data_IF_512057361932
#
_entry.id   IF_512057361932
#
_cell.length_a   1.000
_cell.length_b   1.000
_cell.length_c   1.000
_cell.angle_alpha   90.00
_cell.angle_beta   90.00
_cell.angle_gamma   90.00
#
_symmetry.space_group_name_H-M   'P 1'
#
loop_
_entity.id
_entity.type
_entity.pdbx_description
1 polymer ?
#
# COMPACT_ATOMS: atom_id res chain seq x y z
N UNK A 1 -8.93 12.59 -27.49
CA UNK A 1 -10.20 12.93 -26.47
C UNK A 1 -9.33 13.10 -25.63
N UNK A 2 -9.15 14.32 -24.92
CA UNK A 2 -8.43 14.69 -23.80
C UNK A 2 -9.51 15.30 -22.96
N UNK A 3 -9.53 14.24 -21.30
CA UNK A 3 -10.09 14.69 -19.80
C UNK A 3 -8.78 15.19 -18.76
N UNK A 4 -8.42 16.31 -19.46
CA UNK A 4 -7.56 17.10 -17.57
C UNK A 4 -7.94 16.78 -16.87
N UNK A 5 -7.92 16.56 -15.78
CA UNK A 5 -7.52 16.69 -14.29
C UNK A 5 -8.73 16.94 -13.39
N UNK A 6 -8.71 16.13 -11.89
CA UNK A 6 -8.99 16.25 -11.28
C UNK A 6 -10.49 16.20 -10.86
N UNK A 7 -11.17 14.71 -10.49
CA UNK A 7 -12.68 14.82 -10.05
C UNK A 7 -12.96 15.19 -8.65
N UNK A 8 -13.10 16.79 -8.30
CA UNK A 8 -13.18 17.14 -7.10
C UNK A 8 -14.81 17.18 -7.26
N UNK A 9 -15.57 15.69 -6.55
CA UNK A 9 -16.74 15.61 -6.32
C UNK A 9 -16.86 16.06 -4.79
N UNK A 10 -18.31 16.32 -4.80
CA UNK A 10 -19.31 16.72 -3.61
C UNK A 10 -19.17 15.70 -2.96
N UNK A 11 -18.29 14.46 -2.99
CA UNK A 11 -18.95 13.12 -2.97
C UNK A 11 -17.80 12.65 -2.14
N UNK A 12 -18.11 12.04 -0.85
CA UNK A 12 -17.35 10.84 -0.01
C UNK A 12 -15.80 10.01 -0.89
N UNK A 13 -16.09 10.35 -2.34
CA UNK A 13 -15.08 9.47 -3.47
C UNK A 13 -14.21 10.06 -4.17
N UNK A 14 -13.21 10.33 -4.30
CA UNK A 14 -12.49 11.04 -5.72
C UNK A 14 -12.32 9.56 -6.53
N UNK A 15 -12.72 9.45 -7.33
CA UNK A 15 -12.34 8.73 -8.63
C UNK A 15 -11.13 8.87 -9.89
N UNK A 16 -10.63 8.70 -9.95
CA UNK A 16 -9.52 8.90 -11.25
C UNK A 16 -9.08 7.93 -12.26
N UNK A 17 -9.25 7.80 -13.66
CA UNK A 17 -9.35 6.94 -14.50
C UNK A 17 -8.22 7.60 -15.65
N UNK A 18 -7.63 6.86 -16.53
CA UNK A 18 -6.86 6.82 -17.32
C UNK A 18 -5.76 8.51 -16.95
N UNK A 19 -5.16 8.14 -15.60
CA UNK A 19 -4.68 9.65 -14.92
C UNK A 19 -2.97 9.32 -14.99
N UNK A 20 -2.03 10.17 -15.74
CA UNK A 20 -0.67 10.11 -15.09
C UNK A 20 -0.67 11.30 -14.60
N UNK A 21 -1.15 11.63 -13.20
CA UNK A 21 -1.12 12.67 -12.33
C UNK A 21 -1.06 12.32 -10.83
N UNK A 22 -1.15 13.67 -9.82
CA UNK A 22 -1.63 13.08 -8.51
C UNK A 22 -3.50 13.50 -8.69
N UNK A 23 -3.76 12.65 -7.18
CA UNK A 23 -4.59 12.78 -6.66
C UNK A 23 -4.74 12.66 -5.33
N UNK A 24 -5.51 13.63 -4.78
CA UNK A 24 -5.27 13.92 -2.96
C UNK A 24 -6.63 13.76 -2.63
N UNK A 25 -6.98 12.84 -1.83
CA UNK A 25 -8.16 13.15 -1.03
C UNK A 25 -8.19 13.54 0.02
N UNK A 26 -8.70 14.24 0.17
CA UNK A 26 -8.72 15.07 2.38
C UNK A 26 -9.77 14.44 2.51
N UNK A 27 -9.62 14.93 4.12
CA UNK A 27 -10.37 14.01 5.52
C UNK A 27 -11.66 13.36 4.99
N UNK A 28 -11.57 11.53 5.45
CA UNK A 28 -12.91 10.82 5.49
C UNK A 28 -13.23 11.18 4.07
N UNK A 29 -12.43 10.69 2.72
CA UNK A 29 -12.77 10.29 1.66
C UNK A 29 -11.96 9.26 0.97
N UNK A 30 -12.72 8.20 0.32
CA UNK A 30 -12.28 7.67 -0.30
C UNK A 30 -11.79 7.97 -1.59
N UNK A 31 -10.16 7.58 -2.30
CA UNK A 31 -9.38 7.43 -3.32
C UNK A 31 -9.80 6.13 -4.39
N UNK A 32 -10.08 6.32 -5.17
CA UNK A 32 -9.88 5.07 -6.34
C UNK A 32 -9.12 5.72 -7.78
N UNK A 33 -7.86 5.02 -7.85
CA UNK A 33 -7.53 5.53 -8.67
C UNK A 33 -7.30 4.06 -9.85
N UNK A 34 -7.97 4.12 -11.34
CA UNK A 34 -8.30 2.70 -11.80
C UNK A 34 -7.33 2.96 -12.93
N UNK A 35 -7.34 2.04 -13.93
CA UNK A 35 -6.05 2.39 -14.99
C UNK A 35 -5.18 3.63 -15.20
N UNK A 36 -4.69 3.73 -14.36
CA UNK A 36 -3.57 4.78 -14.17
C UNK A 36 -2.29 4.38 -14.00
N UNK A 37 -1.71 5.22 -14.89
CA UNK A 37 -0.11 4.90 -14.86
C UNK A 37 0.55 5.85 -14.28
N UNK A 38 1.44 5.85 -13.86
CA UNK A 38 2.17 6.63 -13.23
C UNK A 38 1.76 8.02 -12.01
N UNK A 39 0.66 7.31 -11.44
CA UNK A 39 0.09 8.11 -10.14
C UNK A 39 0.96 8.07 -8.85
N UNK A 40 -0.01 9.27 -8.49
CA UNK A 40 0.68 9.41 -7.16
C UNK A 40 -0.37 9.95 -6.34
N UNK A 41 -1.24 9.21 -5.36
CA UNK A 41 -2.35 9.24 -4.58
C UNK A 41 -2.00 9.42 -3.30
N UNK A 42 -2.55 10.12 -2.71
CA UNK A 42 -2.17 10.86 -1.42
C UNK A 42 -3.64 10.99 -0.56
N UNK A 43 -3.85 10.23 0.81
CA UNK A 43 -5.20 10.24 1.61
C UNK A 43 -4.68 10.71 2.79
N UNK A 44 -5.44 11.33 3.78
CA UNK A 44 -5.02 11.39 5.20
C UNK A 44 -6.99 11.46 5.79
N UNK A 45 -6.39 10.92 7.22
CA UNK A 45 -8.19 11.17 8.50
C UNK A 45 -8.87 10.20 7.59
N UNK A 46 -8.67 8.64 8.35
CA UNK A 46 -9.63 8.05 8.40
C UNK A 46 -10.41 7.94 6.69
N UNK A 47 -9.25 7.65 5.83
CA UNK A 47 -9.64 7.80 4.56
C UNK A 47 -8.88 6.12 4.02
N UNK A 48 -9.79 5.93 2.93
CA UNK A 48 -9.36 4.82 1.85
C UNK A 48 -9.17 4.79 0.49
N UNK A 49 -7.27 4.42 0.27
CA UNK A 49 -7.13 4.68 -1.04
C UNK A 49 -6.83 3.49 -1.56
N UNK A 50 -7.73 3.20 -2.99
CA UNK A 50 -7.17 1.59 -4.14
C UNK A 50 -6.59 1.89 -5.39
N UNK A 51 -5.34 1.71 -5.25
CA UNK A 51 -4.73 2.08 -6.75
C UNK A 51 -4.79 0.96 -7.57
N UNK A 52 -4.87 1.07 -8.75
CA UNK A 52 -4.66 -0.34 -9.93
C UNK A 52 -4.27 0.29 -11.05
N UNK A 53 -3.34 -0.23 -11.25
CA UNK A 53 -2.59 0.05 -12.85
C UNK A 53 -1.29 0.66 -12.08
N UNK A 54 -0.62 0.59 -13.53
CA UNK A 54 1.12 0.57 -12.95
C UNK A 54 1.96 1.83 -12.66
N UNK A 55 2.80 1.23 -11.75
CA UNK A 55 4.22 2.51 -11.15
C UNK A 55 2.99 3.42 -10.39
N UNK A 56 2.38 2.93 -9.71
CA UNK A 56 1.68 4.15 -8.82
C UNK A 56 1.89 4.06 -7.36
N UNK A 57 2.39 4.80 -6.99
CA UNK A 57 2.67 5.35 -5.43
C UNK A 57 1.17 5.89 -4.54
N UNK A 58 0.86 5.16 -3.57
CA UNK A 58 -0.25 5.52 -2.23
C UNK A 58 0.60 5.86 -1.45
N UNK A 59 0.32 7.02 -0.35
CA UNK A 59 0.38 7.19 0.73
C UNK A 59 -0.74 7.86 1.01
N UNK A 60 -0.72 6.81 2.42
CA UNK A 60 -1.54 7.28 3.24
C UNK A 60 -1.93 7.08 4.78
N UNK A 61 -2.11 8.26 5.58
CA UNK A 61 -1.92 8.84 6.97
C UNK A 61 -3.43 8.53 7.74
N UNK A 62 -3.07 8.50 9.18
CA UNK A 62 -3.61 8.84 10.21
C UNK A 62 -5.38 8.22 10.06
N UNK A 63 -4.82 6.86 10.97
CA UNK A 63 -5.89 5.98 10.62
C UNK A 63 -6.56 5.55 9.26
N UNK A 64 -5.76 5.77 8.12
CA UNK A 64 -6.10 5.60 7.14
C UNK A 64 -5.79 3.82 6.41
N UNK A 65 -5.83 3.68 5.22
CA UNK A 65 -5.82 2.51 4.39
C UNK A 65 -4.96 2.68 3.04
N UNK A 66 -4.52 1.88 2.50
CA UNK A 66 -3.79 2.40 1.11
C UNK A 66 -3.84 0.38 0.58
N UNK A 67 -4.55 0.64 -0.79
CA UNK A 67 -4.32 -1.04 -1.46
C UNK A 67 -3.53 -0.34 -2.83
N UNK A 68 -2.99 -0.98 -2.79
CA UNK A 68 -1.88 -1.43 -4.38
C UNK A 68 -1.74 -2.53 -5.31
N UNK A 69 -1.90 -2.43 -6.25
CA UNK A 69 -1.37 -3.72 -7.66
C UNK A 69 -0.70 -3.24 -8.47
N UNK A 70 -0.17 -4.30 -9.30
CA UNK A 70 0.71 -4.22 -10.36
C UNK A 70 1.93 -3.17 -10.19
N UNK A 71 3.15 -3.91 -10.10
CA UNK A 71 4.27 -3.17 -9.85
C UNK A 71 4.11 -1.84 -8.64
N UNK A 72 2.94 -1.69 -8.06
CA UNK A 72 3.06 -0.32 -7.63
C UNK A 72 3.57 -0.12 -5.76
N UNK A 73 3.38 1.07 -5.27
CA UNK A 73 3.70 1.50 -3.76
C UNK A 73 2.88 1.36 -3.27
N UNK A 74 2.48 1.11 -1.95
CA UNK A 74 1.42 1.76 -0.71
C UNK A 74 2.73 2.22 0.47
N UNK A 75 2.49 3.30 1.01
CA UNK A 75 3.36 3.53 2.39
C UNK A 75 1.94 4.32 2.93
N UNK A 76 2.12 3.40 4.37
CA UNK A 76 1.02 3.75 5.33
C UNK A 76 1.92 4.24 7.46
N UNK A 77 1.09 5.12 7.19
CA UNK A 77 2.08 5.72 8.88
C UNK A 77 0.60 5.98 9.88
N UNK A 78 0.98 5.99 11.05
CA UNK A 78 0.26 6.19 12.15
C UNK A 78 -1.28 5.32 12.17
N UNK A 79 -1.20 4.48 12.93
CA UNK A 79 -2.44 3.29 13.05
C UNK A 79 -3.30 3.06 11.44
N UNK A 80 -2.37 3.24 10.74
CA UNK A 80 -3.11 2.56 9.22
C UNK A 80 -2.87 1.03 8.76
N UNK A 81 -3.38 0.80 7.48
CA UNK A 81 -3.12 -0.52 6.99
C UNK A 81 -2.78 -0.29 5.54
N UNK A 82 -1.61 -1.36 5.05
CA UNK A 82 -1.40 -1.31 3.54
C UNK A 82 -1.69 -2.60 3.03
N UNK A 83 -2.24 -2.64 2.05
CA UNK A 83 -1.88 -3.83 0.80
C UNK A 83 -1.41 -3.53 -0.53
N UNK A 84 -0.43 -4.89 -0.61
CA UNK A 84 -0.02 -5.10 -2.64
C UNK A 84 -0.27 -5.99 -2.74
N UNK A 85 -0.10 -6.41 -4.12
CA UNK A 85 -0.30 -7.49 -4.70
C UNK A 85 0.53 -7.18 -5.96
N UNK A 86 0.70 -8.92 -6.40
CA UNK A 86 1.19 -8.25 -8.58
C UNK A 86 2.86 -7.66 -8.24
N UNK A 87 3.66 -7.87 -7.53
CA UNK A 87 5.10 -7.20 -7.31
C UNK A 87 4.62 -5.81 -7.27
N UNK A 88 3.79 -5.95 -5.97
CA UNK A 88 4.05 -4.07 -5.77
C UNK A 88 4.66 -4.15 -4.13
N UNK A 89 4.87 -3.39 -3.63
CA UNK A 89 5.79 -2.95 -2.15
C UNK A 89 4.47 -2.03 -1.47
N UNK A 90 4.62 -2.90 -0.12
CA UNK A 90 4.05 -1.96 0.98
C UNK A 90 4.85 -2.01 2.47
N UNK A 91 5.04 -0.48 2.56
CA UNK A 91 6.08 0.23 4.02
C UNK A 91 5.19 0.31 4.39
N UNK A 92 4.78 0.61 6.01
CA UNK A 92 4.56 0.55 7.46
C UNK A 92 5.46 1.32 8.35
N UNK A 93 5.00 2.48 9.41
CA UNK A 93 5.75 3.08 10.92
C UNK A 93 4.40 3.28 11.29
N UNK A 94 4.36 3.24 12.89
CA UNK A 94 4.18 3.56 13.89
C UNK A 94 2.65 2.87 13.97
N UNK A 95 2.01 1.40 14.82
CA UNK A 95 1.69 0.71 14.60
C UNK A 95 0.50 0.34 13.65
N UNK A 96 1.50 0.72 12.53
CA UNK A 96 0.69 0.00 11.55
C UNK A 96 1.00 -1.42 10.96
N UNK A 97 0.02 -1.79 9.77
CA UNK A 97 -0.49 -2.63 9.68
C UNK A 97 -0.07 -3.28 7.57
N UNK A 98 0.99 -4.22 7.55
CA UNK A 98 1.21 -4.24 6.06
C UNK A 98 0.55 -5.89 5.78
N UNK A 99 0.32 -5.84 4.44
CA UNK A 99 0.13 -6.86 4.12
C UNK A 99 0.57 -6.90 2.17
N UNK A 100 1.54 -8.36 2.16
CA UNK A 100 2.07 -8.59 0.69
C UNK A 100 1.60 -9.82 0.37
N UNK A 101 1.23 -9.86 -1.15
CA UNK A 101 0.40 -10.77 -1.69
C UNK A 101 0.69 -10.99 -3.15
N UNK A 102 1.20 -12.66 -3.53
CA UNK A 102 1.98 -13.06 -4.99
C UNK A 102 3.15 -11.83 -5.91
N UNK A 103 4.37 -12.45 -5.66
CA UNK A 103 5.53 -11.76 -5.63
C UNK A 103 5.75 -10.20 -4.81
N UNK A 104 5.04 -9.77 -3.81
CA UNK A 104 4.89 -8.64 -3.22
C UNK A 104 5.76 -8.70 -2.07
N UNK A 105 6.53 -7.37 -1.94
CA UNK A 105 6.85 -7.14 -0.41
C UNK A 105 6.67 -6.04 0.65
N UNK A 106 6.22 -6.16 1.80
CA UNK A 106 5.97 -5.61 2.95
C UNK A 106 7.15 -5.78 3.84
N UNK A 107 7.42 -4.03 4.26
CA UNK A 107 8.24 -3.95 5.66
C UNK A 107 7.46 -3.04 6.53
N UNK A 108 7.67 -3.79 8.12
CA UNK A 108 7.51 -2.85 9.41
C UNK A 108 8.23 -2.06 10.21
N UNK A 109 7.98 -0.82 9.99
CA UNK A 109 8.83 -0.14 11.25
C UNK A 109 7.80 -0.12 12.70
N UNK A 110 8.53 -0.02 13.54
CA UNK A 110 7.91 0.93 15.09
C UNK A 110 7.22 0.30 15.27
N UNK A 111 6.81 -0.65 16.06
CA UNK A 111 5.61 -1.38 16.61
C UNK A 111 4.77 -1.92 15.56
N UNK A 112 5.15 -1.72 14.25
CA UNK A 112 3.93 -2.38 13.15
C UNK A 112 4.59 -3.90 13.31
N UNK A 113 3.38 -4.10 11.85
CA UNK A 113 3.14 -5.58 11.86
C UNK A 113 3.00 -6.02 10.44
N UNK A 114 4.29 -6.69 9.81
CA UNK A 114 3.93 -7.26 8.55
C UNK A 114 3.80 -8.71 8.19
N UNK A 115 2.39 -8.65 7.26
CA UNK A 115 2.48 -10.39 6.94
C UNK A 115 2.74 -10.53 5.25
N UNK A 116 3.55 -11.24 4.67
CA UNK A 116 3.81 -11.89 3.54
C UNK A 116 3.22 -13.38 3.14
N UNK A 117 2.24 -13.63 2.16
CA UNK A 117 1.26 -14.46 1.98
C UNK A 117 2.07 -14.73 0.14
N UNK A 118 2.06 -16.19 -0.04
CA UNK A 118 2.57 -16.63 -1.56
C UNK A 118 4.33 -17.20 -1.29
N UNK A 119 4.94 -16.44 -2.82
CA UNK A 119 6.16 -16.10 -3.12
C UNK A 119 6.53 -14.44 -2.66
N UNK A 120 5.63 -13.90 -1.57
CA UNK A 120 6.01 -12.62 -1.26
C UNK A 120 6.80 -12.25 0.05
N UNK A 121 7.59 -11.41 0.42
CA UNK A 121 8.61 -11.26 1.56
C UNK A 121 8.02 -10.13 2.57
N UNK A 122 8.15 -10.49 4.05
CA UNK A 122 8.00 -9.62 4.73
C UNK A 122 9.24 -8.95 5.35
N UNK A 123 9.66 -8.11 6.09
CA UNK A 123 10.89 -7.25 6.91
C UNK A 123 10.53 -6.95 7.98
N UNK A 124 10.57 -6.68 9.02
CA UNK A 124 10.79 -6.47 10.28
C UNK A 124 11.81 -5.68 11.13
N UNK A 125 11.43 -4.21 11.13
CA UNK A 125 12.82 -3.67 11.88
C UNK A 125 11.98 -3.47 13.60
N UNK A 126 12.83 -2.92 14.41
CA UNK A 126 12.93 -2.24 15.75
C UNK A 126 12.16 -3.31 16.48
N UNK A 127 10.90 -2.85 17.53
CA UNK A 127 9.94 -4.14 18.09
C UNK A 127 8.96 -4.05 16.89
N UNK A 128 9.24 -4.19 16.13
CA UNK A 128 7.97 -4.46 14.79
C UNK A 128 7.80 -6.06 14.48
N UNK A 129 6.92 -6.63 14.12
CA UNK A 129 6.47 -8.13 14.08
C UNK A 129 5.76 -7.67 12.24
N UNK A 130 7.30 -9.71 11.84
CA UNK A 130 7.06 -9.95 10.31
C UNK A 130 6.44 -11.57 10.28
N UNK A 131 5.10 -11.71 9.63
CA UNK A 131 4.86 -13.01 10.38
C UNK A 131 4.70 -13.66 7.80
N UNK A 132 5.23 -14.85 7.87
CA UNK A 132 5.00 -15.17 6.22
C UNK A 132 3.81 -16.30 6.75
N UNK A 133 3.20 -16.48 5.36
CA UNK A 133 2.36 -17.76 5.33
C UNK A 133 2.23 -17.99 3.71
N UNK A 134 3.25 -19.06 3.73
CA UNK A 134 3.04 -19.46 2.41
C UNK A 134 4.15 -21.10 2.32
N UNK A 135 3.68 -21.57 1.28
CA UNK A 135 4.50 -22.99 1.15
C UNK A 135 6.20 -22.77 0.32
N UNK A 136 6.96 -23.19 1.66
CA UNK A 136 8.40 -23.05 1.60
C UNK A 136 8.81 -24.14 0.50
N UNK A 137 9.17 -23.31 -0.28
CA UNK A 137 10.11 -23.69 -1.62
C UNK A 137 11.71 -23.47 -1.38
N UNK A 138 12.73 -24.29 -0.68
CA UNK A 138 13.73 -23.81 -0.45
C UNK A 138 14.42 -23.21 -1.58
N UNK A 139 14.56 -22.33 -1.71
CA UNK A 139 16.14 -21.96 -2.84
C UNK A 139 16.12 -19.65 -2.96
N UNK A 140 17.27 -19.80 -2.14
CA UNK A 140 17.87 -18.62 -1.71
C UNK A 140 17.44 -17.37 -1.09
N UNK A 141 18.41 -17.76 -0.14
CA UNK A 141 18.76 -16.75 0.34
C UNK A 141 18.12 -15.17 0.41
N UNK A 142 17.68 -14.86 1.67
CA UNK A 142 18.28 -13.67 2.74
C UNK A 142 17.18 -14.39 4.39
N UNK A 143 17.93 -14.41 5.15
CA UNK A 143 17.71 -14.07 6.85
C UNK A 143 17.32 -13.09 7.04
N UNK A 144 16.43 -12.60 7.92
CA UNK A 144 15.74 -12.82 9.66
C UNK A 144 14.54 -13.27 9.35
N UNK A 145 14.55 -14.18 10.36
CA UNK A 145 13.38 -14.68 11.27
C UNK A 145 14.01 -13.95 12.79
N UNK A 146 13.25 -12.92 12.66
CA UNK A 146 13.11 -12.79 14.99
C UNK A 146 11.63 -12.84 14.93
N UNK A 147 11.87 -14.10 15.76
CA UNK A 147 10.66 -14.09 16.96
C UNK A 147 10.96 -13.84 17.77
N UNK A 148 10.58 -12.39 18.80
CA UNK A 148 9.76 -12.18 19.92
C UNK A 148 9.42 -12.68 20.88
#
# INVERSE_FOLDING_TARGET
MNHPGAAEADSSAVAAWDNNGSVVAGDNRGVVAADADSCAVAAGDNSGSMAAGNYIGVVAMDDSSAVVEDDSIAVVENDSSAVSEDNSSAMEEDDSSAVAEDDSSGVAVNDSSGVAVNDSSAVAEDDSGGRAAGTWWPSRSMHVLVFV
#
